data_IF_450538953779
#
_entry.id   IF_450538953779
#
_cell.length_a   1.000
_cell.length_b   1.000
_cell.length_c   1.000
_cell.angle_alpha   90.00
_cell.angle_beta   90.00
_cell.angle_gamma   90.00
#
_symmetry.space_group_name_H-M   'P 1'
#
loop_
_entity.id
_entity.type
_entity.pdbx_description
1 polymer ?
#
# COMPACT_ATOMS: atom_id res chain seq x y z
N UNK A 1 -31.82 -21.02 1.26
CA UNK A 1 -30.91 -21.37 0.04
C UNK A 1 -29.39 -20.56 0.86
N UNK A 2 -28.21 -21.27 0.42
CA UNK A 2 -27.24 -20.79 0.81
C UNK A 2 -26.61 -19.30 1.09
N UNK A 3 -26.14 -18.48 1.30
CA UNK A 3 -26.06 -17.18 0.69
C UNK A 3 -24.77 -17.20 0.01
N UNK A 4 -24.91 -16.10 -0.68
CA UNK A 4 -24.02 -16.03 -1.63
C UNK A 4 -22.84 -15.29 -1.07
N UNK A 5 -21.82 -15.85 -1.63
CA UNK A 5 -20.20 -15.20 -0.58
C UNK A 5 -19.27 -15.08 -1.56
N UNK A 6 -18.84 -13.75 -1.72
CA UNK A 6 -17.59 -13.56 -2.67
C UNK A 6 -16.05 -13.08 -2.07
N UNK A 7 -15.39 -13.63 -2.44
CA UNK A 7 -13.91 -13.37 -1.87
C UNK A 7 -13.71 -11.76 -2.11
N UNK A 8 -12.93 -11.05 -1.60
CA UNK A 8 -12.70 -9.52 -1.62
C UNK A 8 -10.89 -9.52 -2.05
N UNK A 9 -10.53 -8.19 -2.45
CA UNK A 9 -8.81 -8.05 -2.97
C UNK A 9 -7.83 -8.48 -1.73
N UNK A 10 -8.63 -8.66 -0.24
CA UNK A 10 -7.57 -8.95 0.86
C UNK A 10 -7.71 -10.00 1.51
N UNK A 11 -6.98 -10.99 1.35
CA UNK A 11 -6.99 -12.54 1.56
C UNK A 11 -8.06 -12.72 2.43
N UNK A 12 -8.91 -14.15 2.50
CA UNK A 12 -9.74 -14.40 3.43
C UNK A 12 -11.00 -13.47 4.02
N UNK A 13 -10.63 -12.03 3.45
CA UNK A 13 -12.10 -11.16 3.26
C UNK A 13 -13.21 -11.43 2.26
N UNK A 14 -14.42 -11.50 2.86
CA UNK A 14 -15.31 -11.18 2.21
C UNK A 14 -16.42 -11.01 2.04
N UNK A 15 -17.42 -10.95 1.19
CA UNK A 15 -18.79 -10.17 0.95
C UNK A 15 -19.41 -11.55 0.87
N UNK A 16 -20.97 -10.86 1.86
CA UNK A 16 -21.54 -12.52 1.85
C UNK A 16 -23.02 -11.31 1.91
N UNK A 17 -23.81 -12.11 1.37
CA UNK A 17 -25.58 -11.48 1.03
C UNK A 17 -26.46 -12.58 1.46
N UNK A 18 -27.41 -12.03 2.52
CA UNK A 18 -28.45 -13.07 2.41
C UNK A 18 -29.56 -12.63 1.85
N UNK A 19 -30.33 -13.35 1.42
CA UNK A 19 -31.87 -13.09 1.25
C UNK A 19 -33.09 -12.29 2.10
N UNK A 20 -33.47 -11.40 1.90
CA UNK A 20 -34.99 -10.74 2.53
C UNK A 20 -35.49 -11.02 1.66
N UNK A 21 -36.74 -11.38 3.27
CA UNK A 21 -38.37 -11.45 2.66
C UNK A 21 -38.82 -10.34 3.19
N UNK A 22 -39.87 -9.52 2.24
CA UNK A 22 -40.18 -8.61 2.62
C UNK A 22 -41.91 -9.12 2.24
N UNK A 23 -42.86 -8.28 3.83
CA UNK A 23 -44.67 -8.24 3.09
C UNK A 23 -45.02 -7.16 3.34
N UNK A 24 -46.21 -6.99 3.82
CA UNK A 24 -46.98 -5.80 3.82
C UNK A 24 -46.34 -5.18 5.48
N UNK A 25 -45.91 -5.28 6.46
CA UNK A 25 -45.54 -5.42 8.04
C UNK A 25 -44.03 -4.73 7.68
N UNK A 26 -42.95 -4.89 6.83
CA UNK A 26 -41.74 -5.08 6.53
C UNK A 26 -41.19 -5.91 5.83
N UNK A 27 -39.78 -6.31 6.45
CA UNK A 27 -38.87 -7.12 5.83
C UNK A 27 -38.01 -7.91 6.92
N UNK A 28 -38.08 -9.33 6.83
CA UNK A 28 -37.34 -9.95 7.61
C UNK A 28 -36.07 -10.46 7.14
N UNK A 29 -34.81 -10.15 7.67
CA UNK A 29 -33.53 -10.28 7.10
C UNK A 29 -32.94 -11.80 8.09
N UNK A 30 -31.87 -12.79 7.77
CA UNK A 30 -31.18 -13.63 8.54
C UNK A 30 -29.87 -12.76 7.99
N UNK A 31 -28.81 -12.34 9.28
CA UNK A 31 -27.84 -11.91 9.10
C UNK A 31 -26.99 -12.81 9.83
N UNK A 32 -27.22 -13.84 10.25
CA UNK A 32 -26.15 -15.08 10.30
C UNK A 32 -27.09 -16.50 9.98
N UNK A 33 -26.68 -17.44 9.38
CA UNK A 33 -27.37 -18.72 9.72
C UNK A 33 -26.63 -19.97 9.72
N UNK A 34 -26.04 -20.56 11.05
CA UNK A 34 -24.68 -21.83 10.83
C UNK A 34 -24.89 -22.74 9.79
N UNK A 35 -26.19 -23.21 9.58
CA UNK A 35 -26.90 -24.00 9.08
C UNK A 35 -26.85 -24.09 7.43
N UNK A 36 -26.26 -22.47 7.04
CA UNK A 36 -26.58 -22.25 5.64
C UNK A 36 -25.59 -22.01 5.15
N UNK A 37 -24.84 -22.01 5.40
CA UNK A 37 -23.04 -21.48 5.15
C UNK A 37 -22.57 -22.94 4.45
N UNK A 38 -21.36 -23.16 3.61
CA UNK A 38 -21.24 -24.56 2.88
C UNK A 38 -19.69 -24.60 4.40
N UNK A 39 -19.71 -24.09 5.32
CA UNK A 39 -18.64 -24.63 6.40
C UNK A 39 -17.30 -23.40 6.30
N UNK A 40 -17.26 -22.91 5.19
CA UNK A 40 -16.48 -21.80 5.24
C UNK A 40 -15.84 -20.42 6.06
N UNK A 41 -17.23 -20.17 6.19
CA UNK A 41 -17.44 -19.37 7.13
C UNK A 41 -18.13 -19.37 8.27
N UNK A 42 -18.22 -20.64 9.17
CA UNK A 42 -18.82 -21.25 10.11
C UNK A 42 -17.96 -21.20 11.52
N UNK A 43 -18.05 -19.62 12.18
CA UNK A 43 -17.47 -19.76 13.28
C UNK A 43 -17.94 -19.52 14.67
N UNK A 44 -17.27 -19.70 15.64
CA UNK A 44 -17.96 -19.48 16.93
C UNK A 44 -17.70 -18.30 17.33
N UNK A 45 -18.92 -17.41 17.46
CA UNK A 45 -19.03 -16.20 17.97
C UNK A 45 -19.25 -16.11 19.19
N UNK A 46 -18.44 -15.18 19.70
CA UNK A 46 -18.38 -14.76 21.36
C UNK A 46 -18.63 -14.13 21.56
N UNK A 47 -18.81 -12.54 20.59
CA UNK A 47 -19.61 -11.81 21.26
C UNK A 47 -19.95 -10.95 20.07
N UNK A 48 -21.31 -10.60 20.51
CA UNK A 48 -22.03 -9.31 19.28
C UNK A 48 -21.86 -7.76 20.03
N UNK A 49 -21.66 -7.01 19.13
CA UNK A 49 -21.46 -5.66 19.65
C UNK A 49 -22.71 -4.64 18.45
N UNK A 50 -22.52 -3.49 19.09
CA UNK A 50 -23.39 -2.44 18.13
C UNK A 50 -22.59 -1.14 18.44
N UNK A 51 -23.28 -0.64 17.22
CA UNK A 51 -22.46 0.86 17.49
C UNK A 51 -23.23 1.94 16.36
N UNK A 52 -23.69 3.26 16.73
CA UNK A 52 -24.25 4.15 16.38
C UNK A 52 -23.79 5.33 16.26
N UNK A 53 -23.82 5.93 14.95
CA UNK A 53 -22.58 6.69 14.32
C UNK A 53 -23.30 7.82 13.96
N UNK A 54 -22.73 9.44 14.18
CA UNK A 54 -23.50 10.39 13.42
C UNK A 54 -22.70 10.27 12.16
N UNK A 55 -23.60 11.77 10.81
CA UNK A 55 -22.71 11.74 9.80
C UNK A 55 -21.18 11.80 9.76
N UNK A 56 -20.51 11.44 8.92
CA UNK A 56 -19.03 11.75 8.82
C UNK A 56 -18.30 11.06 9.86
N UNK A 57 -18.75 10.59 10.79
CA UNK A 57 -17.86 9.37 11.63
C UNK A 57 -16.73 8.76 11.17
N UNK A 58 -15.46 8.58 11.80
CA UNK A 58 -14.45 7.59 10.55
C UNK A 58 -14.10 6.62 12.15
N UNK A 59 -14.30 5.92 12.16
CA UNK A 59 -13.76 4.73 12.65
C UNK A 59 -12.70 3.78 12.92
N UNK A 60 -11.44 3.35 12.94
CA UNK A 60 -10.87 2.76 12.44
C UNK A 60 -9.22 3.72 12.68
N UNK A 61 -8.23 2.49 11.69
CA UNK A 61 -8.41 0.77 11.68
C UNK A 61 -8.06 0.22 12.46
N UNK A 62 -9.17 -0.05 13.35
CA UNK A 62 -9.12 -1.43 14.28
C UNK A 62 -8.27 -2.84 13.55
N UNK A 63 -7.36 -3.17 14.77
CA UNK A 63 -6.75 -4.78 14.25
C UNK A 63 -7.01 -4.98 15.38
N UNK A 64 -7.66 -6.49 15.20
CA UNK A 64 -8.08 -7.30 16.58
C UNK A 64 -7.49 -8.61 16.19
N UNK A 65 -7.06 -9.45 16.98
CA UNK A 65 -6.82 -10.36 17.21
C UNK A 65 -7.65 -11.86 17.05
N UNK A 66 -8.92 -10.89 16.61
CA UNK A 66 -9.96 -11.75 15.98
C UNK A 66 -10.84 -11.70 15.06
N UNK A 67 -11.29 -12.41 14.31
CA UNK A 67 -12.09 -12.00 12.78
C UNK A 67 -13.68 -11.88 13.45
N UNK A 68 -14.08 -10.80 12.68
CA UNK A 68 -15.29 -10.65 12.70
C UNK A 68 -16.53 -10.28 11.69
N UNK A 69 -17.28 -10.57 11.82
CA UNK A 69 -18.58 -9.99 10.83
C UNK A 69 -18.91 -8.63 11.06
N UNK A 70 -19.53 -7.67 9.91
CA UNK A 70 -19.75 -6.56 10.16
C UNK A 70 -20.95 -6.29 8.94
N UNK A 71 -22.01 -5.60 9.49
CA UNK A 71 -23.40 -5.69 8.40
C UNK A 71 -23.99 -4.39 9.16
N UNK A 72 -24.54 -3.66 8.39
CA UNK A 72 -25.34 -2.38 8.43
C UNK A 72 -26.48 -2.34 9.00
N UNK A 73 -26.88 -2.10 9.91
CA UNK A 73 -28.45 -2.45 10.22
C UNK A 73 -29.39 -1.16 10.24
N UNK A 74 -28.79 0.10 10.34
CA UNK A 74 -29.23 1.33 9.65
C UNK A 74 -28.64 2.49 9.05
N UNK A 75 -29.17 3.32 7.91
CA UNK A 75 -28.00 4.20 7.30
C UNK A 75 -27.06 3.95 6.22
N UNK A 76 -25.84 3.91 6.12
CA UNK A 76 -24.86 4.23 5.12
C UNK A 76 -23.87 3.91 5.77
N UNK A 77 -22.32 3.08 5.44
CA UNK A 77 -21.20 3.44 5.25
C UNK A 77 -20.29 2.70 4.65
N UNK A 78 -19.18 3.23 4.35
CA UNK A 78 -18.20 2.93 3.58
C UNK A 78 -16.96 1.87 4.62
N UNK A 79 -17.50 0.59 4.34
CA UNK A 79 -16.37 -0.38 5.22
C UNK A 79 -15.41 -0.68 4.81
N UNK A 80 -14.17 -0.78 5.57
CA UNK A 80 -12.87 -0.72 4.90
C UNK A 80 -12.09 -1.68 5.86
N UNK A 81 -11.29 -2.74 5.12
CA UNK A 81 -10.29 -4.11 5.53
C UNK A 81 -8.67 -3.83 5.02
N UNK A 82 -8.23 -3.58 5.33
CA UNK A 82 -6.36 -3.64 5.38
C UNK A 82 -5.29 -4.62 6.54
N UNK A 83 -4.85 -5.20 5.20
CA UNK A 83 -4.28 -6.44 5.06
C UNK A 83 -2.67 -5.87 5.75
N UNK A 84 -2.90 -6.25 7.95
CA UNK A 84 -1.66 -6.25 8.40
C UNK A 84 -0.81 -7.44 8.57
N UNK A 85 -1.48 -8.72 7.69
CA UNK A 85 -0.56 -9.97 8.23
C UNK A 85 0.60 -10.08 7.12
N UNK A 86 1.42 -10.29 8.13
CA UNK A 86 3.21 -10.02 7.13
C UNK A 86 3.27 -11.75 6.51
N UNK A 87 2.81 -12.34 7.13
CA UNK A 87 2.64 -13.67 6.28
C UNK A 87 1.56 -13.72 4.92
N UNK A 88 0.43 -12.43 4.82
CA UNK A 88 -0.10 -13.22 4.04
C UNK A 88 0.32 -12.22 2.71
N UNK A 89 -0.23 -13.20 1.30
CA UNK A 89 0.05 -12.75 0.04
C UNK A 89 -0.37 -11.58 -0.72
N UNK A 90 -1.42 -11.03 0.48
CA UNK A 90 -2.28 -9.33 0.35
C UNK A 90 -1.56 -8.40 1.31
N UNK A 91 -0.46 -8.48 2.36
CA UNK A 91 -0.27 -7.54 3.27
C UNK A 91 0.13 -6.29 2.16
N UNK A 92 -0.61 -5.35 3.03
CA UNK A 92 -0.51 -3.84 2.88
C UNK A 92 -1.83 -3.43 1.82
N UNK A 93 -2.52 -4.45 1.35
CA UNK A 93 -3.25 -4.59 0.64
C UNK A 93 -4.87 -3.95 1.07
N UNK A 94 -5.66 -3.21 0.85
CA UNK A 94 -6.80 -2.74 1.50
C UNK A 94 -8.14 -2.92 0.43
N UNK A 95 -8.79 -3.57 0.72
CA UNK A 95 -10.30 -2.89 -0.10
C UNK A 95 -11.45 -2.47 0.99
N UNK A 96 -12.53 -1.90 0.13
CA UNK A 96 -13.53 -1.63 0.87
C UNK A 96 -15.17 -1.60 0.01
N UNK A 97 -16.30 -2.01 0.83
CA UNK A 97 -17.02 -2.35 0.74
C UNK A 97 -18.69 -1.20 1.07
N UNK A 98 -19.42 -0.83 0.33
CA UNK A 98 -20.34 0.10 0.76
C UNK A 98 -21.21 -1.02 1.36
N UNK A 99 -21.91 -0.49 2.70
CA UNK A 99 -23.03 -1.79 3.73
C UNK A 99 -24.16 -0.49 3.85
N UNK A 100 -25.03 -1.04 3.37
CA UNK A 100 -26.08 0.15 4.08
C UNK A 100 -27.67 -0.85 4.43
N UNK A 101 -28.46 -0.05 5.02
CA UNK A 101 -29.84 -1.27 5.53
C UNK A 101 -30.12 -1.57 4.04
N UNK A 102 -30.34 -1.78 3.08
CA UNK A 102 -30.79 -1.91 2.18
C UNK A 102 -29.76 -3.07 1.45
N UNK A 103 -28.98 -2.76 0.87
CA UNK A 103 -28.16 -3.90 0.20
C UNK A 103 -27.54 -5.31 0.26
N UNK A 104 -28.07 -5.31 1.69
CA UNK A 104 -28.11 -7.16 2.32
C UNK A 104 -26.78 -7.42 2.59
N UNK A 105 -25.88 -6.51 2.67
CA UNK A 105 -23.95 -6.91 2.72
C UNK A 105 -23.88 -6.91 3.55
N UNK A 106 -23.03 -8.31 4.23
CA UNK A 106 -22.10 -8.20 5.28
C UNK A 106 -20.90 -8.63 5.26
N UNK A 107 -19.82 -8.27 5.72
CA UNK A 107 -18.51 -8.58 5.58
C UNK A 107 -17.53 -8.75 6.41
N UNK A 108 -17.05 -9.84 6.16
CA UNK A 108 -15.95 -11.36 7.10
C UNK A 108 -15.19 -9.83 7.13
N UNK A 109 -14.12 -10.05 8.37
CA UNK A 109 -12.72 -9.12 8.27
C UNK A 109 -11.68 -10.13 8.96
N UNK A 110 -11.08 -11.04 8.48
CA UNK A 110 -10.16 -11.61 8.99
C UNK A 110 -9.76 -10.99 10.17
N UNK A 111 -9.16 -12.09 11.20
CA UNK A 111 -7.99 -11.74 12.40
C UNK A 111 -6.84 -11.30 11.82
N UNK A 112 -6.50 -10.28 12.85
CA UNK A 112 -5.16 -9.35 12.82
C UNK A 112 -5.29 -8.55 11.15
N UNK A 113 -6.29 -8.39 10.49
CA UNK A 113 -6.54 -7.44 9.26
C UNK A 113 -6.98 -6.06 10.30
N UNK A 114 -6.45 -4.68 9.73
CA UNK A 114 -7.24 -3.21 10.44
C UNK A 114 -8.70 -3.02 9.63
N UNK A 115 -9.28 -2.91 10.12
CA UNK A 115 -10.92 -2.52 9.55
C UNK A 115 -11.43 -1.15 10.57
N UNK A 116 -12.06 -0.87 9.47
CA UNK A 116 -12.30 0.46 9.71
C UNK A 116 -13.82 1.08 8.87
N UNK A 117 -14.76 2.14 9.08
CA UNK A 117 -15.60 3.04 8.36
C UNK A 117 -16.03 3.89 8.28
N UNK A 118 -16.22 4.88 7.17
CA UNK A 118 -17.10 6.36 7.08
C UNK A 118 -18.01 6.30 7.09
N UNK A 119 -19.41 6.90 7.58
CA UNK A 119 -20.46 6.96 8.06
C UNK A 119 -20.92 8.26 6.69
N UNK A 120 -22.25 8.22 6.02
CA UNK A 120 -22.69 9.61 4.77
C UNK A 120 -23.96 10.01 5.97
N UNK A 121 -24.26 9.34 7.20
CA UNK A 121 -25.48 9.74 7.35
C UNK A 121 -25.53 9.36 8.91
N UNK A 122 -26.45 10.46 9.34
CA UNK A 122 -26.76 10.46 10.98
C UNK A 122 -27.85 9.15 11.52
N UNK A 123 -27.35 8.54 12.74
CA UNK A 123 -27.74 7.55 13.06
C UNK A 123 -27.63 6.22 12.66
N UNK A 124 -26.25 6.11 11.56
CA UNK A 124 -25.98 5.59 10.78
C UNK A 124 -25.25 3.66 11.80
N UNK A 125 -26.08 2.74 11.76
CA UNK A 125 -25.83 1.85 13.00
C UNK A 125 -25.18 0.11 12.27
N UNK A 126 -24.04 0.36 12.93
CA UNK A 126 -23.44 -1.21 12.57
C UNK A 126 -23.88 -1.89 13.81
N UNK A 127 -23.62 -3.74 13.08
CA UNK A 127 -24.21 -4.47 14.32
C UNK A 127 -22.43 -5.46 13.77
N UNK A 128 -22.01 -5.84 14.59
CA UNK A 128 -21.10 -6.73 14.87
C UNK A 128 -21.03 -8.09 15.16
N UNK A 129 -20.33 -9.49 14.54
CA UNK A 129 -19.90 -10.64 15.51
C UNK A 129 -18.77 -10.80 15.18
N UNK A 130 -18.44 -11.41 16.47
CA UNK A 130 -16.80 -11.14 16.79
C UNK A 130 -16.47 -12.84 17.43
N UNK A 131 -14.95 -13.38 16.67
CA UNK A 131 -14.44 -14.39 17.13
C UNK A 131 -14.24 -14.48 18.71
N UNK A 132 -14.02 -13.14 19.08
CA UNK A 132 -13.52 -13.32 20.84
C UNK A 132 -14.15 -12.17 21.03
N UNK A 133 -13.59 -11.90 22.46
CA UNK A 133 -14.01 -10.72 23.42
C UNK A 133 -13.00 -9.66 23.35
N UNK A 134 -13.85 -8.35 23.43
CA UNK A 134 -13.21 -7.41 23.57
C UNK A 134 -12.03 -7.63 24.58
N UNK A 135 -10.31 -7.29 23.76
CA UNK A 135 -9.32 -7.40 24.28
C UNK A 135 -8.30 -6.21 24.29
N UNK A 136 -8.26 -5.09 25.25
CA UNK A 136 -7.62 -3.84 24.47
C UNK A 136 -6.08 -4.23 24.47
N UNK A 137 -5.53 -5.19 25.43
CA UNK A 137 -4.39 -5.16 25.10
C UNK A 137 -3.66 -6.15 23.74
N UNK A 138 -4.45 -6.33 23.19
CA UNK A 138 -4.30 -7.56 21.98
C UNK A 138 -4.93 -6.84 20.65
N UNK A 139 -5.25 -5.63 21.05
CA UNK A 139 -5.75 -4.34 19.93
C UNK A 139 -4.07 -3.68 19.13
N UNK A 140 -4.17 -3.78 17.79
CA UNK A 140 -3.17 -2.98 17.51
C UNK A 140 -3.66 -2.46 16.04
N UNK A 141 -4.13 -1.24 16.73
CA UNK A 141 -5.02 -0.54 15.82
C UNK A 141 -3.59 0.32 14.99
N UNK A 142 -4.08 0.72 14.08
CA UNK A 142 -3.00 1.66 12.76
C UNK A 142 -3.73 3.19 12.32
N UNK A 143 -3.12 3.87 12.20
CA UNK A 143 -4.15 5.10 11.72
C UNK A 143 -4.96 4.95 10.71
N UNK A 144 -6.49 5.94 10.63
CA UNK A 144 -6.89 5.38 9.62
C UNK A 144 -6.67 6.41 8.32
N UNK A 145 -5.58 7.61 8.18
CA UNK A 145 -4.96 7.84 7.49
C UNK A 145 -3.43 7.57 7.16
N UNK A 146 -3.00 6.18 7.83
CA UNK A 146 -1.99 5.29 7.15
C UNK A 146 -1.58 5.77 6.00
N UNK A 147 -0.18 6.21 5.41
CA UNK A 147 0.21 6.99 4.56
C UNK A 147 0.82 5.15 3.51
N UNK A 148 1.13 3.94 4.54
CA UNK A 148 1.27 2.99 3.38
C UNK A 148 -0.10 2.42 2.88
N UNK A 149 -1.31 2.46 4.13
CA UNK A 149 -2.37 1.61 3.21
C UNK A 149 -2.68 2.95 2.39
N UNK A 150 -2.67 3.75 2.37
CA UNK A 150 -3.41 5.15 1.82
C UNK A 150 -4.47 4.81 1.03
N UNK A 151 -5.66 4.48 2.52
CA UNK A 151 -7.45 4.03 2.05
C UNK A 151 -7.72 5.61 1.57
N UNK A 152 -8.40 5.03 0.24
CA UNK A 152 -9.08 6.17 -0.43
C UNK A 152 -10.43 6.51 0.41
N UNK A 153 -10.67 6.91 1.36
CA UNK A 153 -11.92 7.48 2.42
C UNK A 153 -12.96 7.85 1.15
N UNK A 154 -14.31 7.54 1.11
CA UNK A 154 -14.66 8.74 0.21
C UNK A 154 -15.75 9.69 0.64
N UNK A 155 -14.66 10.75 1.49
CA UNK A 155 -15.06 11.76 2.06
C UNK A 155 -15.46 12.47 1.02
N UNK A 156 -16.65 13.68 1.30
CA UNK A 156 -16.70 14.41 0.74
C UNK A 156 -15.70 15.90 0.55
N UNK A 157 -15.52 16.52 -0.83
CA UNK A 157 -14.67 17.88 -0.31
C UNK A 157 -14.96 18.82 0.36
N UNK A 158 -14.29 19.16 1.90
CA UNK A 158 -14.53 20.07 2.42
C UNK A 158 -14.84 19.63 3.75
N UNK A 159 -15.16 18.15 3.74
CA UNK A 159 -16.29 17.68 4.65
C UNK A 159 -14.62 16.61 5.95
N UNK A 160 -14.73 17.29 7.46
CA UNK A 160 -13.36 16.45 8.40
C UNK A 160 -14.37 15.83 8.86
N UNK A 161 -13.77 14.59 8.82
CA UNK A 161 -14.35 13.41 9.74
C UNK A 161 -14.05 13.39 10.79
N UNK A 162 -15.17 13.04 12.08
CA UNK A 162 -15.24 12.87 13.37
C UNK A 162 -14.60 11.46 13.94
N UNK A 163 -13.63 11.56 14.32
CA UNK A 163 -12.71 10.88 14.81
C UNK A 163 -12.70 10.61 16.07
N UNK A 164 -12.24 9.49 17.19
CA UNK A 164 -12.31 9.50 18.11
C UNK A 164 -10.78 10.10 18.74
N UNK A 165 -10.59 10.03 20.10
CA UNK A 165 -9.14 10.75 20.73
C UNK A 165 -8.02 8.94 20.54
N UNK A 166 -8.87 7.58 20.48
CA UNK A 166 -8.24 6.57 20.56
C UNK A 166 -7.43 6.73 18.99
N UNK A 167 -8.30 7.00 17.24
CA UNK A 167 -8.39 7.30 16.36
C UNK A 167 -7.20 8.46 15.81
N UNK A 168 -7.49 9.73 16.45
CA UNK A 168 -7.11 10.33 16.13
C UNK A 168 -4.98 10.32 16.49
N UNK A 169 -4.86 9.57 17.50
CA UNK A 169 -3.25 9.27 17.99
C UNK A 169 -2.89 8.24 17.80
N UNK A 170 -3.40 7.32 17.07
CA UNK A 170 -2.78 5.90 16.28
C UNK A 170 -2.39 6.15 15.36
N UNK A 171 -0.87 5.15 15.87
CA UNK A 171 0.23 5.32 15.01
C UNK A 171 0.08 4.62 13.83
N UNK A 172 0.91 5.19 12.83
CA UNK A 172 1.07 4.44 11.57
C UNK A 172 1.43 3.58 11.34
N UNK A 173 1.91 2.42 10.31
CA UNK A 173 2.00 1.31 10.56
C UNK A 173 3.55 0.63 10.53
N UNK A 174 4.07 2.26 9.88
CA UNK A 174 5.65 2.49 9.99
C UNK A 174 6.25 2.19 11.73
N UNK A 175 5.28 2.92 12.52
CA UNK A 175 6.15 3.17 13.98
C UNK A 175 5.77 2.02 14.63
N UNK A 176 4.86 1.60 14.46
CA UNK A 176 4.28 0.37 15.14
C UNK A 176 5.56 -1.46 14.83
N UNK A 177 5.88 -1.39 13.90
CA UNK A 177 7.21 -2.31 13.32
C UNK A 177 8.54 -1.64 13.04
N UNK A 178 9.12 -1.53 14.27
CA UNK A 178 11.14 -1.53 14.27
C UNK A 178 11.37 -2.12 14.16
N UNK A 179 10.77 -3.78 14.65
CA UNK A 179 11.59 -5.65 14.12
C UNK A 179 11.61 -5.76 12.71
N UNK A 180 10.62 -4.97 12.02
CA UNK A 180 10.59 -5.42 10.70
C UNK A 180 11.76 -4.67 10.02
N UNK A 181 12.53 -3.72 10.40
CA UNK A 181 13.50 -3.12 10.22
C UNK A 181 14.74 -3.92 10.00
N UNK A 182 14.71 -5.02 11.04
CA UNK A 182 15.77 -6.16 11.36
C UNK A 182 15.17 -7.89 10.87
N UNK A 183 14.20 -7.72 10.59
CA UNK A 183 13.48 -9.54 10.09
C UNK A 183 14.44 -9.71 8.63
N UNK A 184 14.60 -10.97 8.67
CA UNK A 184 14.91 -11.63 7.49
C UNK A 184 13.80 -11.09 6.47
N UNK A 185 14.28 -10.27 5.09
CA UNK A 185 13.14 -9.86 4.49
C UNK A 185 13.00 -11.03 3.52
N UNK A 186 11.32 -11.45 3.72
CA UNK A 186 10.74 -12.45 2.33
C UNK A 186 10.71 -12.06 1.40
N UNK A 187 11.99 -11.74 0.65
CA UNK A 187 12.23 -11.64 -0.96
C UNK A 187 11.30 -10.87 -2.01
N UNK A 188 10.54 -9.78 -1.42
CA UNK A 188 10.18 -9.02 -2.30
C UNK A 188 11.06 -7.70 -3.14
N UNK A 189 10.53 -7.60 -4.33
CA UNK A 189 10.94 -6.31 -5.34
C UNK A 189 10.32 -5.87 -5.02
N UNK A 190 10.94 -4.12 -4.59
CA UNK A 190 10.30 -2.69 -5.02
C UNK A 190 10.35 -2.32 -6.22
N UNK A 191 9.59 -1.92 -7.07
CA UNK A 191 9.57 -1.27 -8.42
C UNK A 191 9.51 -0.04 -8.31
N UNK A 192 10.08 1.35 -8.72
CA UNK A 192 10.01 2.32 -8.86
C UNK A 192 9.77 2.95 -9.83
N UNK A 193 8.83 3.92 -10.45
CA UNK A 193 8.40 3.82 -11.68
C UNK A 193 8.00 2.50 -12.47
N UNK A 194 7.16 1.67 -12.29
CA UNK A 194 6.39 0.48 -12.46
C UNK A 194 5.09 0.83 -13.16
N UNK A 195 4.79 2.12 -13.29
CA UNK A 195 4.11 2.11 -14.20
C UNK A 195 4.65 2.88 -15.64
N UNK A 196 5.83 2.59 -15.60
CA UNK A 196 6.58 3.40 -17.11
C UNK A 196 7.15 2.23 -17.62
N UNK A 197 7.67 1.69 -18.71
CA UNK A 197 8.14 0.96 -19.49
C UNK A 197 8.43 -0.50 -18.87
N UNK A 198 10.08 -0.13 -18.62
CA UNK A 198 10.83 -1.34 -17.56
C UNK A 198 10.10 -1.87 -16.83
N UNK A 199 9.50 -0.66 -15.71
CA UNK A 199 9.00 -1.19 -14.52
C UNK A 199 7.93 -1.74 -15.16
N UNK A 200 6.86 -2.09 -15.52
CA UNK A 200 5.57 -2.73 -16.03
C UNK A 200 6.11 -3.91 -16.49
N UNK A 201 7.31 -4.18 -17.50
CA UNK A 201 7.83 -5.48 -17.44
C UNK A 201 8.57 -6.52 -16.48
N UNK A 202 8.99 -5.53 -15.23
CA UNK A 202 9.57 -6.48 -14.19
C UNK A 202 8.13 -6.90 -12.58
N UNK A 203 7.04 -5.87 -13.21
CA UNK A 203 5.69 -5.98 -12.36
C UNK A 203 5.35 -7.31 -13.27
N UNK A 204 5.01 -7.09 -14.72
CA UNK A 204 4.43 -8.25 -15.29
C UNK A 204 5.37 -9.78 -15.10
N UNK A 205 6.82 -10.23 -14.62
CA UNK A 205 7.66 -10.73 -14.79
C UNK A 205 7.88 -11.18 -13.53
N UNK A 206 7.94 -10.59 -12.20
CA UNK A 206 7.57 -11.61 -11.12
C UNK A 206 6.18 -11.11 -10.62
N UNK A 207 5.48 -10.87 -11.04
CA UNK A 207 4.13 -11.18 -10.82
C UNK A 207 3.54 -10.32 -9.17
N UNK A 208 2.57 -10.19 -8.78
CA UNK A 208 1.90 -9.28 -7.78
C UNK A 208 1.92 -9.64 -6.45
N UNK A 209 2.48 -10.97 -6.57
CA UNK A 209 2.90 -11.67 -4.92
C UNK A 209 4.62 -11.47 -4.86
N UNK A 210 5.13 -11.37 -5.70
CA UNK A 210 6.86 -11.41 -5.53
C UNK A 210 7.46 -9.66 -5.89
N UNK A 211 6.24 -8.67 -6.25
CA UNK A 211 6.94 -7.13 -6.28
C UNK A 211 5.46 -6.40 -6.10
N UNK A 212 6.00 -5.21 -5.31
CA UNK A 212 5.14 -3.72 -5.12
C UNK A 212 5.70 -3.12 -6.02
N UNK A 213 4.86 -2.32 -7.26
CA UNK A 213 5.27 -1.05 -7.92
C UNK A 213 4.48 -0.18 -7.21
N UNK A 214 5.43 1.06 -7.91
CA UNK A 214 4.83 2.70 -7.78
C UNK A 214 4.61 2.85 -9.13
N UNK A 215 3.92 4.28 -8.71
CA UNK A 215 2.69 5.29 -9.75
C UNK A 215 3.30 6.81 -8.95
N UNK A 216 3.78 7.73 -9.96
CA UNK A 216 3.57 9.04 -9.46
C UNK A 216 2.24 9.92 -9.79
N UNK A 217 1.78 9.64 -11.13
CA UNK A 217 0.81 10.16 -11.92
C UNK A 217 -0.65 9.89 -11.95
N UNK A 218 -0.57 9.02 -12.28
CA UNK A 218 -1.91 8.02 -12.61
C UNK A 218 -2.20 6.77 -11.90
N UNK A 219 -2.90 6.55 -10.65
CA UNK A 219 -2.74 5.81 -10.31
C UNK A 219 -3.24 4.32 -10.52
N UNK A 220 -2.54 3.64 -10.31
CA UNK A 220 -2.73 2.07 -11.03
C UNK A 220 -3.25 0.99 -9.64
N UNK A 221 -3.97 -0.08 -10.62
CA UNK A 221 -4.41 -1.00 -9.37
C UNK A 221 -3.01 -1.52 -8.36
N UNK A 222 -3.11 -2.03 -7.90
CA UNK A 222 -2.10 -2.69 -6.68
C UNK A 222 -0.69 -2.00 -7.23
N UNK A 223 -0.99 -1.00 -6.64
CA UNK A 223 0.60 -0.14 -6.69
C UNK A 223 0.45 1.11 -5.80
N UNK A 224 1.58 1.82 -5.14
CA UNK A 224 1.92 2.31 -4.16
C UNK A 224 1.84 4.14 -4.67
N UNK A 225 1.05 4.40 -4.46
CA UNK A 225 2.01 5.84 -4.81
C UNK A 225 2.78 6.38 -4.56
N UNK A 226 4.30 7.19 -5.34
CA UNK A 226 5.62 7.30 -5.19
C UNK A 226 5.78 8.50 -5.77
N UNK A 227 6.04 9.93 -5.66
CA UNK A 227 6.62 10.64 -6.47
C UNK A 227 8.15 11.01 -5.74
N UNK A 228 8.95 10.62 -6.88
CA UNK A 228 10.37 10.21 -7.03
C UNK A 228 11.11 11.38 -6.40
N UNK A 229 10.50 13.00 -7.62
CA UNK A 229 10.61 14.05 -7.40
C UNK A 229 10.54 14.71 -5.74
N UNK A 230 9.56 13.95 -5.37
CA UNK A 230 8.82 14.67 -4.28
C UNK A 230 9.98 13.75 -3.15
N UNK A 231 10.16 12.60 -3.55
CA UNK A 231 11.32 12.05 -2.10
C UNK A 231 12.74 12.66 -2.45
N UNK A 232 12.91 13.27 -3.57
CA UNK A 232 14.27 13.99 -3.41
C UNK A 232 14.28 15.43 -2.92
N UNK A 233 13.24 15.85 -2.77
CA UNK A 233 13.00 17.22 -1.91
C UNK A 233 12.64 16.74 -0.06
N UNK A 234 11.85 15.30 0.21
CA UNK A 234 11.68 15.05 1.50
C UNK A 234 12.30 13.83 1.63
N UNK A 235 13.55 13.42 2.07
CA UNK A 235 13.76 11.56 2.18
C UNK A 235 13.17 10.86 2.92
N UNK A 236 12.43 11.66 3.51
CA UNK A 236 11.71 10.81 4.61
C UNK A 236 10.76 9.91 3.63
N UNK A 237 10.13 10.25 3.17
CA UNK A 237 8.71 9.36 1.71
C UNK A 237 9.86 8.23 1.24
N UNK A 238 11.24 8.45 1.43
CA UNK A 238 11.77 7.00 0.88
C UNK A 238 11.87 6.22 1.62
N UNK A 239 12.48 6.73 3.11
CA UNK A 239 12.15 5.83 4.41
C UNK A 239 11.47 5.27 4.99
N UNK A 240 10.04 5.91 4.55
CA UNK A 240 8.75 5.74 4.89
C UNK A 240 8.15 4.40 3.95
N UNK A 241 8.78 4.72 2.91
CA UNK A 241 8.69 3.39 1.30
C UNK A 241 9.25 1.88 2.14
N UNK A 242 10.54 2.24 1.55
CA UNK A 242 11.62 1.26 2.05
C UNK A 242 10.96 0.66 3.60
N UNK A 243 10.76 1.03 4.96
CA UNK A 243 10.40 0.44 5.74
C UNK A 243 8.63 -0.67 5.39
N UNK A 244 8.18 0.17 4.92
CA UNK A 244 6.86 -0.60 4.65
C UNK A 244 6.95 -1.16 3.43
N UNK A 245 7.80 -1.62 2.43
CA UNK A 245 7.82 -2.77 1.57
C UNK A 245 8.68 -3.33 2.09
N UNK A 246 9.50 -3.02 2.79
CA UNK A 246 10.56 -4.27 3.64
C UNK A 246 10.94 -4.45 2.38
N UNK A 247 11.42 -4.54 1.10
CA UNK A 247 12.42 -4.96 0.01
C UNK A 247 13.44 -5.88 0.42
N UNK A 248 13.63 -7.08 -0.11
CA UNK A 248 15.27 -7.48 -0.28
C UNK A 248 16.20 -6.32 -1.21
N UNK A 249 15.36 -5.95 -2.75
CA UNK A 249 15.75 -5.08 -3.32
C UNK A 249 14.63 -4.24 -4.24
N UNK A 250 15.05 -3.12 -4.45
CA UNK A 250 14.54 -1.74 -4.68
C UNK A 250 15.17 -1.77 -5.87
N UNK A 251 14.43 -1.79 -7.49
CA UNK A 251 14.41 -1.58 -8.54
C UNK A 251 13.96 0.22 -9.04
N UNK A 252 15.14 0.35 -9.44
CA UNK A 252 14.65 2.25 -9.49
C UNK A 252 14.62 2.25 -11.24
N UNK A 253 13.58 2.43 -11.97
CA UNK A 253 12.84 2.14 -12.93
C UNK A 253 12.32 4.05 -13.40
N UNK A 254 12.06 4.61 -12.31
CA UNK A 254 11.65 5.99 -13.11
C UNK A 254 13.05 6.64 -12.74
N UNK A 255 12.24 7.52 -13.89
CA UNK A 255 12.94 8.84 -14.28
C UNK A 255 12.88 9.81 -15.41
N UNK A 256 13.11 11.42 -15.54
CA UNK A 256 12.72 11.90 -16.72
C UNK A 256 13.70 11.70 -17.89
N UNK A 257 12.94 11.01 -18.71
CA UNK A 257 13.76 9.81 -19.62
C UNK A 257 13.25 11.28 -21.18
N UNK A 258 12.62 11.95 -20.89
CA UNK A 258 12.32 12.96 -21.97
C UNK A 258 13.37 14.16 -22.56
N UNK A 259 14.23 13.99 -23.52
CA UNK A 259 15.57 14.18 -23.63
C UNK A 259 15.24 15.83 -23.41
N UNK A 260 14.39 16.61 -24.40
CA UNK A 260 13.92 18.09 -24.69
C UNK A 260 13.56 18.39 -23.17
N UNK A 261 12.29 17.60 -22.67
CA UNK A 261 12.29 18.43 -21.40
C UNK A 261 13.07 18.44 -20.21
N UNK A 262 14.16 17.87 -20.54
CA UNK A 262 15.48 17.59 -19.52
C UNK A 262 16.28 19.13 -19.97
N UNK A 263 16.11 19.51 -21.33
CA UNK A 263 17.14 20.25 -21.48
C UNK A 263 16.31 21.22 -21.31
N UNK A 264 14.35 21.58 -21.12
CA UNK A 264 13.75 22.65 -20.51
C UNK A 264 14.10 22.99 -18.89
N UNK A 265 14.05 21.69 -18.46
CA UNK A 265 14.07 22.00 -16.93
C UNK A 265 15.00 21.20 -16.58
N UNK A 266 16.38 21.36 -16.31
CA UNK A 266 17.32 20.74 -15.94
C UNK A 266 17.00 20.00 -14.32
N UNK A 267 16.94 21.48 -13.51
CA UNK A 267 16.77 21.08 -12.53
C UNK A 267 15.40 20.07 -11.37
N UNK A 268 14.45 19.73 -12.45
CA UNK A 268 13.90 18.64 -12.64
C UNK A 268 14.76 17.72 -12.99
N UNK A 269 14.91 17.43 -13.65
CA UNK A 269 15.80 16.45 -14.67
C UNK A 269 16.78 15.88 -13.27
N UNK A 270 17.56 16.67 -12.98
CA UNK A 270 18.26 16.34 -11.69
C UNK A 270 17.99 15.53 -10.62
N UNK A 271 16.26 16.27 -10.22
CA UNK A 271 15.69 15.58 -8.72
C UNK A 271 15.22 14.58 -9.72
N UNK A 272 15.22 14.04 -10.63
CA UNK A 272 14.38 12.99 -11.14
C UNK A 272 15.25 11.58 -10.70
N UNK A 273 16.27 12.11 -11.89
CA UNK A 273 17.58 11.33 -12.78
C UNK A 273 18.95 11.09 -11.57
N UNK A 274 19.18 11.72 -10.71
CA UNK A 274 19.70 11.98 -9.69
C UNK A 274 19.88 12.09 -8.24
N UNK A 275 18.87 13.11 -7.54
CA UNK A 275 18.67 13.05 -5.94
C UNK A 275 17.47 12.24 -5.87
N UNK A 276 16.27 11.98 -6.35
CA UNK A 276 15.65 11.08 -5.77
C UNK A 276 16.30 9.56 -6.02
N UNK A 277 16.91 8.90 -6.90
CA UNK A 277 17.30 7.77 -6.96
C UNK A 277 18.00 7.55 -5.71
N UNK A 278 19.09 8.68 -5.47
CA UNK A 278 20.08 8.56 -4.41
C UNK A 278 19.41 8.49 -3.20
N UNK A 279 18.74 9.37 -3.02
CA UNK A 279 17.83 9.34 -1.77
C UNK A 279 16.87 7.91 -1.48
N UNK A 280 16.45 7.82 -2.37
CA UNK A 280 16.01 6.17 -2.34
C UNK A 280 16.70 4.90 -1.60
N UNK A 281 17.61 5.37 -3.00
CA UNK A 281 19.00 3.95 -2.34
C UNK A 281 19.68 4.19 -1.00
N UNK A 282 19.75 5.39 -0.55
CA UNK A 282 20.06 5.52 0.85
C UNK A 282 19.33 5.47 1.73
N UNK A 283 17.65 5.09 1.95
CA UNK A 283 16.88 4.30 2.24
C UNK A 283 17.11 2.83 2.24
N UNK A 284 17.19 2.38 0.94
CA UNK A 284 17.18 1.21 0.85
C UNK A 284 18.80 0.47 1.45
N UNK A 285 19.28 1.32 1.68
CA UNK A 285 20.91 0.54 2.41
C UNK A 285 20.77 0.91 3.95
N UNK A 286 19.99 1.64 4.47
CA UNK A 286 19.86 2.07 5.88
C UNK A 286 18.63 0.84 6.26
N UNK A 287 17.85 0.25 5.90
CA UNK A 287 16.74 -0.95 5.77
C UNK A 287 17.86 -2.36 5.20
N UNK A 288 19.03 -2.63 5.17
CA UNK A 288 19.57 -3.10 4.49
C UNK A 288 19.13 -3.92 3.08
N UNK A 289 18.62 -3.09 2.39
CA UNK A 289 18.01 -3.60 0.68
C UNK A 289 18.66 -3.27 -0.24
N UNK A 290 19.12 -4.14 -1.35
CA UNK A 290 20.29 -3.80 -2.28
C UNK A 290 19.34 -2.93 -2.86
N UNK A 291 20.26 -2.28 -4.16
CA UNK A 291 19.67 -1.68 -5.12
C UNK A 291 19.95 -1.70 -6.38
N UNK A 292 19.20 -2.00 -7.85
CA UNK A 292 19.36 -1.94 -8.98
C UNK A 292 18.30 -0.45 -9.31
N UNK A 293 19.42 0.08 -9.90
CA UNK A 293 19.19 1.38 -10.99
C UNK A 293 19.74 1.18 -12.10
N UNK A 294 18.43 1.62 -13.01
CA UNK A 294 18.47 1.47 -14.46
C UNK A 294 19.12 3.09 -15.10
N UNK A 295 20.23 3.06 -15.40
CA UNK A 295 20.47 4.32 -16.55
C UNK A 295 20.35 4.43 -17.72
N UNK A 296 20.91 5.11 -18.27
CA UNK A 296 20.93 5.48 -20.04
C UNK A 296 22.37 5.25 -20.91
N UNK A 297 22.31 4.68 -22.33
CA UNK A 297 23.35 5.17 -22.58
C UNK A 297 23.28 6.63 -23.28
N UNK A 298 22.95 7.06 -22.70
CA UNK A 298 23.50 8.86 -23.16
C UNK A 298 24.32 9.48 -22.32
N UNK A 299 24.54 8.18 -20.93
CA UNK A 299 25.79 8.33 -20.30
C UNK A 299 27.14 8.75 -21.39
N UNK A 300 27.16 8.19 -22.35
CA UNK A 300 28.04 8.10 -23.51
C UNK A 300 28.45 8.95 -24.51
N UNK A 301 29.01 9.25 -25.57
CA UNK A 301 29.00 10.34 -26.55
C UNK A 301 28.29 9.99 -27.64
N UNK A 302 28.19 9.03 -27.98
CA UNK A 302 28.70 7.57 -29.27
C UNK A 302 29.00 8.13 -30.25
N UNK A 303 30.04 8.90 -30.03
CA UNK A 303 31.45 9.05 -30.96
C UNK A 303 32.67 7.97 -30.96
N UNK A 304 32.51 7.51 -30.55
CA UNK A 304 33.76 6.34 -30.26
C UNK A 304 33.58 5.50 -30.77
N UNK A 305 34.38 5.03 -32.10
CA UNK A 305 34.80 3.79 -32.71
C UNK A 305 34.56 2.43 -31.37
N UNK A 306 33.62 1.79 -30.89
CA UNK A 306 33.98 0.98 -30.17
C UNK A 306 34.68 -0.51 -31.41
N UNK A 307 35.40 -0.80 -30.66
CA UNK A 307 36.57 -2.05 -31.00
C UNK A 307 36.00 -3.23 -31.73
N UNK A 308 34.75 -3.43 -30.55
CA UNK A 308 33.45 -4.49 -31.01
C UNK A 308 32.85 -3.96 -29.79
N UNK A 309 31.42 -4.18 -30.09
CA UNK A 309 30.62 -4.61 -29.52
C UNK A 309 29.44 -3.32 -28.78
N UNK A 310 28.66 -3.59 -28.07
CA UNK A 310 28.02 -2.25 -27.55
C UNK A 310 28.91 -1.72 -26.24
N UNK A 311 28.48 -0.86 -25.53
CA UNK A 311 28.99 0.28 -24.44
C UNK A 311 28.68 -0.80 -23.10
N UNK A 312 30.21 -0.75 -22.69
CA UNK A 312 30.05 -1.66 -21.32
C UNK A 312 29.87 -0.37 -20.34
N UNK A 313 29.63 -1.09 -19.09
CA UNK A 313 30.32 -0.32 -17.39
C UNK A 313 31.71 0.21 -17.76
N UNK A 314 32.65 -0.19 -18.26
CA UNK A 314 34.15 -0.22 -17.97
C UNK A 314 34.34 1.11 -19.21
N UNK A 315 33.41 1.20 -20.10
CA UNK A 315 33.75 2.57 -21.03
C UNK A 315 33.77 4.19 -20.46
N UNK A 316 34.46 4.79 -20.72
CA UNK A 316 34.33 6.22 -20.35
C UNK A 316 32.75 6.61 -20.68
N UNK A 317 32.34 7.54 -19.73
CA UNK A 317 31.03 8.07 -20.11
C UNK A 317 31.52 9.86 -20.51
N UNK A 318 31.02 10.35 -21.62
CA UNK A 318 31.29 11.69 -21.78
C UNK A 318 29.48 12.00 -22.61
N UNK A 319 28.52 12.19 -21.75
CA UNK A 319 27.53 12.74 -21.96
C UNK A 319 26.94 13.87 -22.68
N UNK A 320 26.19 14.00 -23.54
CA UNK A 320 26.31 15.21 -24.86
C UNK A 320 25.01 15.81 -24.50
N UNK A 321 24.05 15.43 -23.69
CA UNK A 321 23.12 15.87 -22.92
C UNK A 321 22.83 16.46 -21.73
N UNK A 322 21.45 17.25 -21.16
CA UNK A 322 20.78 17.38 -19.47
C UNK A 322 20.50 15.89 -19.12
N UNK A 323 19.81 14.99 -19.79
CA UNK A 323 19.27 13.43 -19.74
C UNK A 323 20.63 12.68 -19.36
N UNK A 324 21.69 12.58 -20.00
CA UNK A 324 22.88 11.95 -20.23
C UNK A 324 23.87 12.43 -18.63
N UNK A 325 23.70 13.30 -18.72
CA UNK A 325 24.36 14.05 -17.57
C UNK A 325 23.82 14.10 -15.81
N UNK A 326 22.88 14.29 -16.08
CA UNK A 326 22.01 13.64 -14.98
C UNK A 326 21.92 12.18 -14.37
N UNK A 327 21.65 11.03 -15.22
CA UNK A 327 22.23 10.48 -15.07
C UNK A 327 23.28 9.70 -14.69
N UNK A 328 24.09 10.24 -15.57
CA UNK A 328 25.83 9.97 -14.93
C UNK A 328 26.25 10.72 -13.58
N UNK A 329 25.44 11.44 -13.37
CA UNK A 329 25.77 12.74 -12.27
C UNK A 329 25.18 11.97 -10.51
N UNK A 330 23.89 10.68 -10.66
CA UNK A 330 23.32 10.27 -10.21
C UNK A 330 24.01 9.07 -9.89
N UNK A 331 24.62 8.15 -10.74
CA UNK A 331 25.28 7.14 -10.88
C UNK A 331 26.39 7.08 -9.71
N UNK A 332 27.61 8.34 -9.78
CA UNK A 332 28.34 8.86 -9.06
C UNK A 332 27.97 8.79 -7.34
N UNK A 333 27.20 9.49 -7.48
CA UNK A 333 26.65 9.76 -5.83
C UNK A 333 26.26 8.78 -5.20
N UNK A 334 25.62 7.12 -6.13
CA UNK A 334 25.38 6.07 -5.45
C UNK A 334 26.50 5.46 -5.07
N UNK A 335 27.40 5.84 -5.90
CA UNK A 335 29.02 4.72 -5.59
C UNK A 335 29.73 5.47 -5.08
N UNK A 336 29.79 6.95 -4.85
CA UNK A 336 29.99 7.25 -3.46
C UNK A 336 29.69 6.92 -2.29
N UNK A 337 28.52 7.03 -1.90
CA UNK A 337 27.56 6.67 -1.12
C UNK A 337 27.75 5.28 -0.89
N UNK A 338 28.42 4.35 -1.13
CA UNK A 338 28.56 2.65 -1.17
C UNK A 338 29.79 2.58 -0.31
N UNK A 339 30.81 3.25 -1.15
CA UNK A 339 32.47 3.58 -0.77
C UNK A 339 32.63 4.42 0.80
N UNK A 340 31.98 5.38 1.02
CA UNK A 340 31.94 6.03 2.39
C UNK A 340 31.47 5.01 3.32
N UNK A 341 30.39 4.07 2.92
CA UNK A 341 29.96 2.81 4.21
C UNK A 341 30.74 1.87 4.32
N UNK A 342 31.99 1.68 3.30
CA UNK A 342 32.18 0.42 3.30
C UNK A 342 33.62 -0.12 4.20
N UNK A 343 32.56 -0.90 5.03
CA UNK A 343 33.79 -1.84 6.19
C UNK A 343 35.22 -1.77 5.49
N UNK A 344 35.95 -1.81 6.53
CA UNK A 344 37.28 -2.41 6.06
C UNK A 344 36.95 -4.13 6.26
N UNK A 345 36.81 -5.24 5.49
CA UNK A 345 37.35 -6.40 5.82
C UNK A 345 36.71 -7.56 4.49
N UNK A 346 37.72 -7.94 3.81
CA UNK A 346 38.09 -9.28 3.30
C UNK A 346 37.23 -9.67 2.69
#
# INVERSE_FOLDING_TARGET
MAPATTDLAVDGASVTTFDRFGDSRGYFNELYNETKYDGSLVKEWKQVSFSSSGKHALRGLHCSPYGKFITCVRGAFYDVIADFREDSPTFGRWCGVLLTEHNKKQVYVPARCGHGFFTFEDNTCALYLQEGTFNPPGEMDTSPFDSFVSVKWPIPPGVQPTLSAKDTVAPHLSVRRPHLCNATPRGRILIIGASGQVGAALVEAYGPRNCIGTYSSTAQPNMVPFDLSAAAMNPQLAEDLIQMVYPTVVCICAGMTWVDGCERDAALANRLNCVGPAVVAAAARKFGAKTVWYSTDYVFDGGRKLKKGPYTEADPTSPLNVYGSSKLEGEKQESHAAVATGEAGG
#
